data_IF_235799641811
#
_entry.id   IF_235799641811
#
_cell.length_a   1.000
_cell.length_b   1.000
_cell.length_c   1.000
_cell.angle_alpha   90.00
_cell.angle_beta   90.00
_cell.angle_gamma   90.00
#
_symmetry.space_group_name_H-M   'P 1'
#
loop_
_entity.id
_entity.type
_entity.pdbx_description
1 polymer ?
#
# COMPACT_ATOMS: atom_id res chain seq x y z
N UNK A 1 17.25 -13.22 3.64
CA UNK A 1 18.33 -12.23 3.73
C UNK A 1 19.14 -12.93 2.35
N UNK A 2 19.12 -12.05 1.28
CA UNK A 2 20.32 -12.62 0.36
C UNK A 2 21.51 -12.64 1.23
N UNK A 3 22.23 -14.14 0.65
CA UNK A 3 23.75 -13.78 1.39
C UNK A 3 24.74 -12.71 0.45
N UNK A 4 25.54 -11.83 1.21
CA UNK A 4 26.15 -10.92 0.92
C UNK A 4 27.23 -11.47 0.20
N UNK A 5 27.46 -11.45 -1.27
CA UNK A 5 28.72 -12.25 -2.13
C UNK A 5 29.96 -12.28 -1.58
N UNK A 6 30.80 -13.20 -1.60
CA UNK A 6 32.20 -13.48 -0.83
C UNK A 6 32.85 -12.79 -1.78
N UNK A 7 34.16 -11.75 -1.98
CA UNK A 7 35.24 -11.34 -2.97
C UNK A 7 35.86 -13.50 -3.01
N UNK A 8 36.60 -13.82 -4.08
CA UNK A 8 37.08 -14.89 -4.03
C UNK A 8 38.63 -14.60 -3.37
N UNK A 9 39.02 -15.41 -2.86
CA UNK A 9 40.62 -15.16 -1.94
C UNK A 9 41.57 -15.21 -3.04
N UNK A 10 41.46 -15.43 -4.56
CA UNK A 10 42.48 -15.41 -5.29
C UNK A 10 42.34 -13.86 -6.09
N UNK A 11 41.32 -13.45 -5.93
CA UNK A 11 40.74 -12.32 -6.15
C UNK A 11 41.68 -11.05 -5.47
N UNK A 12 40.96 -11.21 -4.12
CA UNK A 12 41.39 -10.02 -3.21
C UNK A 12 42.92 -10.09 -3.11
N UNK A 13 43.32 -11.46 -2.81
CA UNK A 13 44.69 -10.98 -2.55
C UNK A 13 45.77 -10.36 -3.64
N UNK A 14 45.02 -10.16 -4.99
CA UNK A 14 45.42 -9.42 -6.12
C UNK A 14 45.27 -8.00 -6.41
N UNK A 15 44.37 -7.80 -5.33
CA UNK A 15 44.15 -5.94 -5.20
C UNK A 15 44.82 -5.04 -4.53
N UNK A 16 44.86 -4.37 -4.64
CA UNK A 16 46.02 -2.96 -4.16
C UNK A 16 45.14 -2.72 -2.55
N UNK A 17 46.16 -2.81 -1.63
CA UNK A 17 46.04 -3.10 -0.32
C UNK A 17 45.29 -1.95 0.63
N UNK A 18 45.32 -0.95 -0.23
CA UNK A 18 44.18 0.25 -0.03
C UNK A 18 42.76 0.03 -0.12
N UNK A 19 42.65 -0.90 -1.22
CA UNK A 19 41.05 -1.57 -1.17
C UNK A 19 40.84 -2.36 -0.74
N UNK A 20 41.62 -3.40 0.03
CA UNK A 20 41.51 -4.68 0.89
C UNK A 20 41.08 -3.98 2.18
N UNK A 21 41.94 -3.19 2.18
CA UNK A 21 41.62 -2.54 3.82
C UNK A 21 39.85 -2.24 3.67
N UNK A 22 39.45 -0.91 2.76
CA UNK A 22 38.29 -0.33 2.52
C UNK A 22 37.09 -1.50 2.09
N UNK A 23 37.49 -2.53 1.90
CA UNK A 23 36.24 -3.95 1.53
C UNK A 23 36.04 -4.43 2.86
N UNK A 24 37.29 -4.79 3.69
CA UNK A 24 36.56 -4.95 4.69
C UNK A 24 36.21 -4.64 5.81
N UNK A 25 36.51 -2.82 6.02
CA UNK A 25 35.75 -1.92 6.90
C UNK A 25 34.74 -1.99 6.54
N UNK A 26 34.58 -1.74 5.08
CA UNK A 26 33.10 -1.65 4.60
C UNK A 26 32.10 -2.91 4.68
N UNK A 27 33.03 -4.00 4.91
CA UNK A 27 32.57 -5.41 5.01
C UNK A 27 31.78 -5.58 6.99
N UNK A 28 32.60 -4.96 7.83
CA UNK A 28 32.35 -4.80 8.90
C UNK A 28 31.44 -3.92 9.59
N UNK A 29 31.33 -2.91 8.40
CA UNK A 29 30.02 -2.28 9.11
C UNK A 29 29.05 -2.71 8.00
N UNK A 30 28.68 -3.34 6.85
CA UNK A 30 27.56 -3.57 6.60
C UNK A 30 27.24 -4.80 7.70
N UNK A 31 27.80 -5.83 8.03
CA UNK A 31 27.32 -6.75 8.81
C UNK A 31 27.41 -6.06 10.37
N UNK A 32 27.91 -5.45 10.81
CA UNK A 32 27.46 -4.27 12.02
C UNK A 32 26.24 -3.58 12.12
N UNK A 33 25.52 -3.35 10.92
CA UNK A 33 24.37 -2.78 10.79
C UNK A 33 23.10 -4.03 10.55
N UNK A 34 23.52 -4.70 9.97
CA UNK A 34 22.70 -6.10 9.57
C UNK A 34 22.33 -6.52 11.00
N UNK A 35 23.63 -6.76 11.57
CA UNK A 35 22.94 -7.30 12.94
C UNK A 35 22.70 -6.49 13.68
N UNK A 36 22.89 -5.68 13.76
CA UNK A 36 21.89 -4.34 14.81
C UNK A 36 20.71 -4.11 14.29
N UNK A 37 20.22 -4.67 13.54
CA UNK A 37 18.67 -4.96 13.04
C UNK A 37 18.20 -6.32 13.50
N UNK A 38 19.41 -6.98 13.45
CA UNK A 38 18.47 -8.65 13.86
C UNK A 38 18.52 -8.75 15.67
N UNK A 39 19.19 -7.65 16.24
CA UNK A 39 19.67 -8.03 17.93
C UNK A 39 18.94 -6.90 18.69
N UNK A 40 18.14 -6.04 17.82
CA UNK A 40 17.67 -4.27 18.23
C UNK A 40 16.45 -4.30 19.04
N UNK A 41 16.07 -4.32 20.42
CA UNK A 41 14.91 -4.27 21.20
C UNK A 41 14.70 -3.21 20.98
N UNK A 42 15.68 -2.13 21.11
CA UNK A 42 15.82 -0.61 21.04
C UNK A 42 15.07 0.16 19.35
N UNK A 43 14.77 -0.50 18.82
CA UNK A 43 13.96 0.27 17.72
C UNK A 43 12.46 0.29 18.31
N UNK A 44 11.97 1.56 18.65
CA UNK A 44 11.10 2.28 19.44
C UNK A 44 10.43 2.61 17.96
N UNK A 45 10.17 2.25 17.26
CA UNK A 45 9.12 2.88 15.65
C UNK A 45 9.55 2.37 14.77
N UNK A 46 8.51 1.86 14.02
CA UNK A 46 8.68 1.39 12.35
C UNK A 46 9.26 2.18 11.83
N UNK A 47 9.63 3.16 11.78
CA UNK A 47 10.25 4.73 11.03
C UNK A 47 11.41 4.30 11.39
N UNK A 48 12.01 4.29 12.79
CA UNK A 48 13.19 4.02 13.07
C UNK A 48 13.96 2.38 12.28
N UNK A 49 12.97 1.40 12.40
CA UNK A 49 13.39 0.20 11.69
C UNK A 49 13.31 0.19 10.22
N UNK A 50 12.72 1.25 9.32
CA UNK A 50 12.55 1.21 7.59
C UNK A 50 14.00 2.17 7.69
N UNK A 51 14.81 3.29 8.20
CA UNK A 51 15.54 4.38 8.49
C UNK A 51 16.61 3.40 8.47
N UNK A 52 16.69 2.10 9.79
CA UNK A 52 17.86 1.17 10.05
C UNK A 52 17.71 -0.09 8.68
N UNK A 53 17.16 -0.28 7.77
CA UNK A 53 16.83 -1.01 6.91
C UNK A 53 17.37 -0.49 5.37
N UNK A 54 16.91 1.07 5.44
CA UNK A 54 17.50 1.46 4.64
C UNK A 54 18.94 1.54 4.58
N UNK A 55 19.24 2.14 5.98
CA UNK A 55 20.91 2.23 5.96
C UNK A 55 21.36 0.65 5.78
N UNK A 56 20.78 -0.41 6.11
CA UNK A 56 21.85 -1.51 6.07
C UNK A 56 21.88 -1.80 4.17
N UNK A 57 21.15 -1.42 3.51
CA UNK A 57 21.25 -1.39 2.03
C UNK A 57 22.14 -0.79 1.73
N UNK A 58 22.21 0.70 2.14
CA UNK A 58 23.07 2.00 1.45
C UNK A 58 24.32 1.25 1.90
N UNK A 59 25.16 0.74 3.56
CA UNK A 59 26.03 0.00 3.40
C UNK A 59 26.36 -1.14 2.69
N UNK A 60 25.31 -1.92 2.10
CA UNK A 60 25.29 -3.43 1.38
C UNK A 60 25.99 -2.62 0.13
N UNK A 61 25.15 -1.41 -0.57
CA UNK A 61 26.21 -1.02 -1.83
C UNK A 61 26.92 -0.30 -2.00
N UNK A 62 27.46 0.37 -0.48
CA UNK A 62 28.79 0.73 -0.28
C UNK A 62 29.80 -0.40 -0.51
N UNK A 63 29.72 -1.60 0.34
CA UNK A 63 30.47 -2.30 -0.09
C UNK A 63 30.85 -3.17 -1.42
N UNK A 64 29.43 -3.00 -2.25
CA UNK A 64 29.13 -3.64 -3.44
C UNK A 64 30.38 -2.50 -4.29
N UNK A 65 30.17 -1.39 -4.51
CA UNK A 65 30.38 -0.37 -4.93
C UNK A 65 32.57 -0.54 -4.93
N UNK A 66 32.59 -0.90 -3.44
CA UNK A 66 34.17 -0.98 -3.06
C UNK A 66 34.65 -2.11 -3.89
N UNK A 67 33.97 -3.35 -3.49
CA UNK A 67 34.14 -4.86 -4.31
C UNK A 67 34.97 -4.41 -5.88
N UNK A 68 33.68 -4.26 -6.33
CA UNK A 68 33.85 -3.37 -8.22
C UNK A 68 35.07 -2.46 -7.91
N UNK A 69 35.53 -1.56 -7.21
CA UNK A 69 36.29 -0.75 -7.80
C UNK A 69 38.15 -1.28 -7.43
N UNK A 70 38.15 -2.29 -6.50
CA UNK A 70 39.24 -3.30 -6.07
C UNK A 70 39.08 -3.69 -7.05
N UNK A 71 38.05 -4.72 -7.74
CA UNK A 71 38.53 -5.94 -8.71
C UNK A 71 39.04 -5.14 -10.36
N UNK A 72 38.33 -3.79 -10.61
CA UNK A 72 38.66 -3.12 -11.61
C UNK A 72 40.16 -2.67 -11.57
N UNK A 73 40.46 -2.08 -10.47
CA UNK A 73 42.41 -1.99 -10.30
C UNK A 73 42.92 -2.63 -10.60
N UNK A 74 42.76 -4.42 -10.42
CA UNK A 74 43.40 -5.18 -10.20
C UNK A 74 43.53 -5.71 -11.89
N UNK A 75 42.23 -5.72 -12.17
CA UNK A 75 41.63 -6.03 -13.76
C UNK A 75 43.01 -4.71 -14.48
N UNK A 76 42.90 -3.33 -14.34
CA UNK A 76 43.05 -2.00 -15.00
C UNK A 76 44.99 -2.57 -14.61
N UNK A 77 45.71 -3.09 -13.82
CA UNK A 77 46.85 -3.48 -13.50
C UNK A 77 47.55 -4.74 -13.62
N UNK A 78 46.17 -5.60 -14.89
CA UNK A 78 46.79 -6.59 -15.59
C UNK A 78 46.82 -7.95 -14.80
N UNK A 79 46.23 -8.39 -13.48
CA UNK A 79 46.35 -8.96 -12.41
C UNK A 79 45.47 -10.10 -12.33
N UNK A 80 44.39 -9.69 -13.57
CA UNK A 80 42.91 -10.71 -14.15
C UNK A 80 43.03 -10.66 -14.95
N UNK A 81 42.71 -11.99 -15.79
CA UNK A 81 42.26 -12.29 -17.25
C UNK A 81 40.57 -11.36 -17.44
N UNK A 82 40.35 -11.28 -18.43
CA UNK A 82 39.01 -10.96 -18.64
C UNK A 82 37.78 -11.99 -17.95
N UNK A 83 38.21 -12.85 -18.52
CA UNK A 83 37.29 -14.27 -17.98
C UNK A 83 37.22 -14.00 -16.41
N UNK A 84 38.40 -14.00 -15.44
CA UNK A 84 38.44 -13.68 -14.22
C UNK A 84 37.72 -12.84 -13.46
N UNK A 85 38.06 -11.34 -14.49
CA UNK A 85 37.11 -10.19 -13.97
C UNK A 85 35.71 -10.51 -14.28
N UNK A 86 34.97 -10.97 -15.37
CA UNK A 86 33.82 -11.19 -15.57
C UNK A 86 33.11 -12.13 -14.42
N UNK A 87 33.90 -13.05 -14.02
CA UNK A 87 33.46 -14.18 -13.08
C UNK A 87 33.61 -13.80 -11.52
N UNK A 88 34.40 -12.51 -11.38
CA UNK A 88 34.54 -11.76 -9.96
C UNK A 88 33.17 -11.00 -9.82
N UNK A 89 32.83 -10.36 -11.39
CA UNK A 89 31.99 -8.82 -10.94
C UNK A 89 30.48 -9.71 -10.75
N UNK A 90 29.79 -10.51 -11.81
CA UNK A 90 28.85 -10.94 -12.10
C UNK A 90 28.16 -11.37 -10.85
N UNK A 91 28.18 -11.61 -9.63
CA UNK A 91 27.66 -12.12 -8.71
C UNK A 91 27.24 -10.47 -7.85
N UNK A 92 28.77 -9.96 -8.03
CA UNK A 92 28.12 -8.13 -7.16
C UNK A 92 26.83 -7.65 -7.77
N UNK A 93 27.09 -7.78 -9.35
CA UNK A 93 26.48 -6.86 -10.22
C UNK A 93 24.90 -7.25 -10.13
N UNK A 94 24.83 -8.68 -9.82
CA UNK A 94 23.39 -9.42 -9.57
C UNK A 94 22.85 -8.73 -7.94
N UNK A 95 23.62 -9.08 -7.34
CA UNK A 95 22.85 -8.54 -5.98
C UNK A 95 23.24 -6.73 -5.83
N UNK A 96 23.81 -6.07 -6.50
CA UNK A 96 23.40 -4.66 -6.46
C UNK A 96 22.01 -4.50 -7.28
N UNK A 97 21.88 -4.59 -8.43
CA UNK A 97 20.61 -4.79 -8.73
C UNK A 97 19.37 -5.25 -8.18
N UNK A 98 19.98 -6.06 -7.02
CA UNK A 98 18.53 -6.52 -5.95
C UNK A 98 18.33 -5.61 -4.83
N UNK A 99 19.75 -5.40 -4.62
CA UNK A 99 19.32 -4.63 -3.47
C UNK A 99 18.81 -3.03 -3.79
N UNK A 100 19.11 -2.58 -5.21
CA UNK A 100 18.95 -1.00 -5.48
C UNK A 100 17.20 -1.23 -5.39
N UNK A 101 16.57 -2.63 -6.48
CA UNK A 101 15.13 -2.65 -6.35
C UNK A 101 14.53 -2.89 -5.09
N UNK A 102 15.03 -3.15 -4.37
CA UNK A 102 14.22 -3.44 -2.93
C UNK A 102 14.47 -2.04 -1.85
N UNK A 103 15.76 -0.99 -2.13
CA UNK A 103 16.18 0.16 -1.64
C UNK A 103 14.66 1.28 -2.46
N UNK A 104 15.02 0.77 -3.60
CA UNK A 104 13.82 1.55 -4.48
C UNK A 104 12.54 1.40 -3.99
N UNK A 105 11.81 0.13 -3.69
CA UNK A 105 10.63 -0.41 -2.89
C UNK A 105 10.74 0.55 -1.34
N UNK A 106 11.13 0.11 -1.10
CA UNK A 106 11.25 0.60 0.49
C UNK A 106 10.95 2.40 0.80
N UNK A 107 11.81 2.82 -0.41
CA UNK A 107 11.85 4.54 -0.36
C UNK A 107 10.76 4.83 -0.98
N UNK A 108 10.34 4.27 -2.08
CA UNK A 108 8.96 4.77 -2.82
C UNK A 108 7.61 4.31 -1.83
N UNK A 109 7.63 3.14 -1.39
CA UNK A 109 6.51 2.76 -0.39
C UNK A 109 6.54 3.00 1.00
N UNK A 110 7.57 4.03 1.66
CA UNK A 110 8.03 4.03 2.87
C UNK A 110 6.75 4.29 3.83
N UNK A 111 6.16 5.48 3.15
CA UNK A 111 4.91 6.07 3.90
C UNK A 111 3.71 4.65 4.37
N UNK A 112 3.75 4.03 3.10
CA UNK A 112 2.67 3.28 3.60
C UNK A 112 3.28 1.85 4.67
N UNK A 113 4.25 1.46 3.92
CA UNK A 113 4.87 0.67 5.17
C UNK A 113 4.90 0.97 6.19
N UNK A 114 5.45 2.27 6.59
CA UNK A 114 4.79 2.91 7.81
C UNK A 114 3.61 2.82 8.45
N UNK A 115 2.47 3.34 7.65
CA UNK A 115 0.98 3.24 8.18
C UNK A 115 0.55 1.91 8.69
N UNK A 116 0.86 1.27 7.34
CA UNK A 116 0.92 -0.50 8.00
C UNK A 116 1.58 -1.48 8.76
N UNK A 117 2.46 -0.87 9.14
CA UNK A 117 3.28 -1.51 10.50
C UNK A 117 3.20 -0.67 11.34
N UNK A 118 2.84 0.35 11.58
CA UNK A 118 2.55 1.24 12.52
C UNK A 118 0.94 1.22 12.82
N UNK A 119 0.32 0.68 12.57
CA UNK A 119 -0.91 -0.38 13.04
C UNK A 119 -1.02 -0.94 14.59
N UNK A 120 0.37 -0.97 14.51
CA UNK A 120 1.08 -1.22 16.06
C UNK A 120 1.37 -0.66 17.16
N UNK A 121 1.70 0.59 16.86
CA UNK A 121 2.40 1.62 18.02
C UNK A 121 2.02 2.92 16.92
N UNK A 122 1.39 3.90 17.74
CA UNK A 122 1.13 5.47 17.60
C UNK A 122 2.22 5.95 17.67
N UNK A 123 1.97 6.57 16.55
CA UNK A 123 2.32 8.52 16.43
C UNK A 123 3.04 8.99 15.91
N UNK A 124 3.23 10.01 14.56
CA UNK A 124 3.73 10.84 14.16
C UNK A 124 4.85 11.62 12.79
N UNK A 125 4.70 11.65 11.48
CA UNK A 125 5.44 12.58 10.88
C UNK A 125 6.47 12.88 9.45
N UNK A 126 5.82 13.27 8.30
CA UNK A 126 6.13 14.13 7.23
C UNK A 126 7.20 13.46 5.78
N UNK A 127 6.78 14.31 4.81
CA UNK A 127 7.74 14.51 3.41
C UNK A 127 7.65 12.92 2.88
N UNK A 128 7.10 13.56 1.33
CA UNK A 128 7.82 14.55 0.28
C UNK A 128 6.51 14.60 -0.88
N UNK A 129 6.83 15.65 -1.87
CA UNK A 129 6.27 16.42 -2.46
C UNK A 129 6.52 16.88 -4.39
N UNK A 130 5.16 16.93 -4.88
CA UNK A 130 5.44 17.14 -6.33
C UNK A 130 3.70 17.40 -7.04
N UNK A 131 4.04 17.98 -8.34
CA UNK A 131 3.81 19.46 -9.01
C UNK A 131 2.14 20.05 -9.43
N UNK A 132 1.80 20.78 -10.23
CA UNK A 132 0.46 21.70 -9.90
C UNK A 132 -0.69 21.37 -9.34
N UNK A 133 -1.19 21.61 -9.09
CA UNK A 133 -1.87 20.75 -8.13
C UNK A 133 -3.59 20.97 -8.41
N UNK A 134 -3.87 21.84 -8.45
CA UNK A 134 -5.22 22.80 -8.95
C UNK A 134 -5.68 21.90 -10.13
N UNK A 135 -5.16 21.86 -11.33
CA UNK A 135 -5.53 21.53 -12.43
C UNK A 135 -5.61 20.15 -13.05
N UNK A 136 -4.64 19.25 -12.06
CA UNK A 136 -4.71 18.00 -11.94
C UNK A 136 -6.29 17.79 -11.23
N UNK A 137 -6.66 18.07 -9.84
CA UNK A 137 -7.36 18.06 -9.10
C UNK A 137 -9.07 18.17 -9.62
N UNK A 138 -8.62 19.42 -10.73
CA UNK A 138 -10.00 19.45 -11.38
C UNK A 138 -10.57 18.55 -12.86
N UNK A 139 -9.12 18.43 -13.19
CA UNK A 139 -9.93 17.50 -14.66
C UNK A 139 -9.98 16.06 -13.80
N UNK A 140 -9.45 15.57 -12.97
CA UNK A 140 -9.84 14.08 -12.41
C UNK A 140 -10.93 13.93 -11.58
N UNK A 141 -12.07 15.26 -10.88
CA UNK A 141 -13.21 14.64 -10.05
C UNK A 141 -13.87 14.37 -11.06
N UNK A 142 -14.38 14.89 -11.81
CA UNK A 142 -15.87 14.18 -12.22
C UNK A 142 -15.53 12.88 -13.45
N UNK A 143 -14.29 12.19 -13.41
CA UNK A 143 -13.51 11.16 -14.11
C UNK A 143 -13.37 10.10 -12.96
N UNK A 144 -13.30 10.74 -11.31
CA UNK A 144 -12.60 9.68 -10.23
C UNK A 144 -14.21 9.25 -9.91
N UNK A 145 -15.32 10.07 -9.58
CA UNK A 145 -16.43 10.02 -8.84
C UNK A 145 -17.58 9.19 -10.32
N UNK A 146 -17.05 9.32 -11.10
CA UNK A 146 -17.71 8.64 -11.61
C UNK A 146 -17.55 7.31 -12.20
N UNK A 147 -16.16 6.97 -12.31
CA UNK A 147 -15.55 5.55 -12.16
C UNK A 147 -15.83 5.19 -10.86
N UNK A 148 -15.35 5.49 -9.56
CA UNK A 148 -15.80 4.95 -8.40
C UNK A 148 -17.28 4.74 -7.99
N UNK A 149 -18.21 5.40 -8.70
CA UNK A 149 -19.64 4.78 -8.32
C UNK A 149 -20.42 4.46 -9.24
N UNK A 150 -19.94 4.22 -10.98
CA UNK A 150 -20.02 3.47 -12.12
C UNK A 150 -19.59 2.57 -12.19
N UNK A 151 -18.60 1.84 -11.54
CA UNK A 151 -17.89 0.48 -10.78
C UNK A 151 -19.20 -0.50 -11.94
N UNK A 152 -20.32 -0.44 -11.64
CA UNK A 152 -21.03 -1.15 -12.61
C UNK A 152 -20.87 -1.23 -13.79
N UNK A 153 -20.49 -0.60 -14.79
CA UNK A 153 -20.13 -0.71 -16.04
C UNK A 153 -19.01 -1.38 -16.43
N UNK A 154 -19.38 -2.28 -17.16
CA UNK A 154 -17.80 -3.25 -17.58
C UNK A 154 -16.85 -2.54 -18.01
N UNK A 155 -15.89 -2.31 -16.96
CA UNK A 155 -14.70 -1.12 -17.25
C UNK A 155 -14.01 -2.56 -17.79
N UNK A 156 -13.16 -1.26 -19.17
CA UNK A 156 -12.31 -1.80 -20.07
C UNK A 156 -11.39 -2.95 -19.31
N UNK A 157 -11.42 -4.15 -20.01
CA UNK A 157 -10.29 -5.44 -18.68
C UNK A 157 -8.80 -4.39 -19.58
N UNK A 158 -8.65 -3.95 -18.21
CA UNK A 158 -7.09 -3.83 -18.03
C UNK A 158 -6.53 -5.29 -18.94
N UNK A 159 -5.67 -4.98 -19.79
CA UNK A 159 -5.32 -6.53 -20.71
C UNK A 159 -4.50 -7.18 -19.78
N UNK A 160 -4.10 -6.67 -18.73
CA UNK A 160 -2.42 -7.41 -17.68
C UNK A 160 -3.22 -7.58 -16.45
N UNK A 161 -4.81 -6.94 -15.91
CA UNK A 161 -5.08 -7.37 -14.70
C UNK A 161 -6.36 -8.89 -14.48
N UNK A 162 -5.60 -9.85 -13.88
CA UNK A 162 -5.98 -11.47 -13.40
C UNK A 162 -7.08 -11.24 -11.95
N UNK A 163 -8.17 -11.53 -12.50
CA UNK A 163 -9.14 -11.10 -11.68
C UNK A 163 -9.09 -13.21 -10.77
N UNK A 164 -8.35 -13.96 -10.95
CA UNK A 164 -8.20 -15.48 -10.50
C UNK A 164 -6.89 -15.09 -9.20
N UNK A 165 -6.17 -14.62 -10.01
CA UNK A 165 -4.80 -14.02 -9.13
C UNK A 165 -5.19 -12.82 -7.98
N UNK A 166 -5.45 -12.11 -8.44
CA UNK A 166 -6.26 -11.36 -7.46
C UNK A 166 -7.42 -12.04 -6.65
N UNK A 167 -8.16 -12.83 -6.52
CA UNK A 167 -8.90 -13.83 -5.60
C UNK A 167 -8.11 -14.52 -5.14
N UNK A 168 -7.24 -15.43 -5.38
CA UNK A 168 -6.59 -16.14 -5.23
C UNK A 168 -5.04 -15.40 -3.93
N UNK A 169 -4.62 -14.21 -3.76
CA UNK A 169 -4.15 -13.55 -2.93
C UNK A 169 -5.20 -12.85 -2.06
N UNK A 170 -6.26 -12.76 -2.38
CA UNK A 170 -7.09 -12.01 -1.36
C UNK A 170 -7.72 -13.16 -0.48
N UNK A 171 -8.25 -14.38 -1.30
CA UNK A 171 -8.58 -15.71 0.03
C UNK A 171 -7.06 -16.11 0.94
N UNK A 172 -5.92 -15.68 0.41
CA UNK A 172 -4.41 -16.28 1.16
C UNK A 172 -4.29 -15.54 2.33
N UNK A 173 -4.08 -14.26 1.94
CA UNK A 173 -4.30 -12.99 3.19
C UNK A 173 -5.39 -13.48 4.07
N UNK A 174 -6.50 -13.95 3.63
CA UNK A 174 -7.60 -14.04 4.71
C UNK A 174 -7.84 -15.00 5.15
N UNK A 175 -7.47 -15.93 4.76
CA UNK A 175 -7.41 -17.44 5.30
C UNK A 175 -8.73 -17.77 4.87
N UNK A 176 -9.03 -17.91 3.88
CA UNK A 176 -9.88 -18.40 3.01
C UNK A 176 -9.44 -19.84 2.06
N UNK A 177 -9.52 -20.64 2.95
CA UNK A 177 -8.76 -22.03 2.83
C UNK A 177 -9.23 -22.99 3.35
N UNK A 178 -8.89 -24.38 3.07
CA UNK A 178 -9.26 -25.62 3.99
C UNK A 178 -8.53 -25.56 5.28
N UNK A 179 -7.48 -25.07 5.56
CA UNK A 179 -6.81 -25.10 6.48
C UNK A 179 -7.40 -24.15 8.03
N UNK A 180 -8.46 -23.31 7.45
CA UNK A 180 -9.09 -22.50 8.20
C UNK A 180 -10.98 -23.41 8.16
N UNK A 181 -10.94 -24.41 7.89
CA UNK A 181 -12.54 -24.88 7.82
C UNK A 181 -13.54 -24.77 6.78
N UNK A 182 -13.07 -24.43 5.86
CA UNK A 182 -13.53 -23.81 4.69
C UNK A 182 -13.68 -24.78 3.77
N UNK A 183 -14.38 -25.60 2.83
CA UNK A 183 -15.10 -26.64 2.39
C UNK A 183 -14.25 -26.36 1.14
N UNK A 184 -14.06 -27.30 0.47
CA UNK A 184 -13.71 -27.14 -1.34
C UNK A 184 -14.72 -26.73 -1.83
N UNK A 185 -14.87 -25.81 -2.82
CA UNK A 185 -15.89 -25.43 -3.26
C UNK A 185 -17.02 -24.53 -2.56
N UNK A 186 -16.94 -24.09 -1.02
CA UNK A 186 -17.18 -23.11 -0.55
C UNK A 186 -16.31 -21.82 -0.84
N UNK A 187 -17.15 -20.82 -0.36
CA UNK A 187 -16.22 -19.19 0.02
C UNK A 187 -16.79 -19.12 1.19
N UNK A 188 -15.99 -17.74 1.42
CA UNK A 188 -16.39 -17.11 2.84
C UNK A 188 -17.17 -15.44 2.39
N UNK A 189 -17.92 -15.44 2.87
CA UNK A 189 -18.60 -13.77 3.03
C UNK A 189 -18.26 -13.17 4.49
N UNK A 190 -17.73 -12.34 3.92
CA UNK A 190 -17.07 -11.64 5.79
C UNK A 190 -19.18 -11.35 6.46
N UNK A 191 -19.48 -11.00 5.70
CA UNK A 191 -21.26 -10.80 6.63
C UNK A 191 -22.02 -11.88 6.48
N UNK A 192 -22.18 -12.58 5.65
CA UNK A 192 -23.02 -13.37 5.53
C UNK A 192 -22.47 -14.91 5.71
N UNK A 193 -21.23 -14.96 5.88
CA UNK A 193 -20.53 -16.45 6.27
C UNK A 193 -20.22 -17.40 4.86
N UNK A 194 -20.55 -18.69 5.30
CA UNK A 194 -20.40 -19.62 4.50
C UNK A 194 -21.15 -19.59 3.11
N UNK A 195 -20.68 -19.66 2.36
CA UNK A 195 -21.49 -19.84 0.83
C UNK A 195 -20.94 -20.61 -0.49
N UNK A 196 -21.57 -20.37 -1.56
CA UNK A 196 -20.49 -20.85 -2.94
C UNK A 196 -19.85 -20.18 -3.17
N UNK A 197 -18.29 -21.05 -3.50
CA UNK A 197 -17.28 -20.33 -3.74
C UNK A 197 -17.79 -19.04 -5.34
N UNK A 198 -18.29 -19.50 -6.30
CA UNK A 198 -18.72 -19.07 -7.16
C UNK A 198 -19.25 -17.54 -7.02
N UNK A 199 -20.26 -17.57 -6.21
CA UNK A 199 -21.02 -15.92 -5.68
C UNK A 199 -20.11 -15.27 -4.87
N UNK A 200 -18.92 -15.82 -4.32
CA UNK A 200 -17.59 -14.99 -3.26
C UNK A 200 -16.90 -14.58 -4.29
N UNK A 201 -16.69 -12.55 -3.97
CA UNK A 201 -15.76 -11.93 -4.91
C UNK A 201 -14.99 -11.05 -4.17
N UNK A 202 -13.51 -11.64 -4.55
CA UNK A 202 -12.82 -10.11 -4.16
C UNK A 202 -13.08 -8.45 -4.41
N UNK A 203 -13.85 -8.37 -3.32
CA UNK A 203 -14.84 -7.08 -4.07
C UNK A 203 -13.96 -5.95 -3.21
N UNK A 204 -13.42 -4.99 -4.60
CA UNK A 204 -12.69 -4.15 -4.62
C UNK A 204 -13.12 -3.06 -4.00
N UNK A 205 -12.91 -2.42 -2.69
CA UNK A 205 -12.71 -1.26 -1.62
C UNK A 205 -12.53 0.23 -2.86
N UNK A 206 -11.31 0.23 -3.20
CA UNK A 206 -11.18 1.25 -4.04
C UNK A 206 -11.09 0.66 -5.75
N UNK A 207 -11.87 1.17 -6.38
CA UNK A 207 -12.08 0.51 -8.22
C UNK A 207 -11.27 0.65 -8.50
N UNK A 208 -10.61 -0.67 -9.39
CA UNK A 208 -9.73 -0.86 -10.68
C UNK A 208 -9.70 0.28 -11.34
N UNK A 209 -10.76 0.58 -11.78
CA UNK A 209 -10.75 2.09 -12.40
C UNK A 209 -9.45 2.80 -12.46
N UNK A 210 -9.66 3.22 -11.31
CA UNK A 210 -8.24 4.09 -10.32
C UNK A 210 -7.01 3.82 -10.35
N UNK A 211 -5.89 3.98 -11.61
CA UNK A 211 -4.96 3.70 -12.13
C UNK A 211 -3.77 3.76 -10.73
N UNK A 212 -2.53 3.19 -10.53
CA UNK A 212 -1.82 3.36 -9.27
C UNK A 212 -1.20 4.27 -9.30
N UNK A 213 -0.81 5.77 -10.56
CA UNK A 213 -0.95 6.91 -10.08
C UNK A 213 -2.05 8.21 -9.71
N UNK A 214 -3.08 7.69 -10.36
CA UNK A 214 -3.81 8.51 -9.38
C UNK A 214 -4.29 7.85 -7.95
N UNK A 215 -4.47 6.41 -7.49
CA UNK A 215 -4.50 6.19 -6.28
C UNK A 215 -2.76 6.80 -5.36
N UNK A 216 -2.15 6.52 -5.61
CA UNK A 216 -0.86 7.01 -5.11
C UNK A 216 -0.82 9.13 -5.32
N UNK A 217 -1.47 9.49 -5.53
CA UNK A 217 -1.71 10.50 -5.59
C UNK A 217 -2.77 11.17 -4.72
N UNK A 218 -3.77 10.64 -4.60
CA UNK A 218 -4.77 10.46 -3.68
C UNK A 218 -4.49 9.95 -2.23
N UNK A 219 -3.66 9.14 -1.91
CA UNK A 219 -2.76 8.70 -0.70
C UNK A 219 -1.93 9.33 -0.26
N UNK A 220 -1.48 10.15 -1.02
CA UNK A 220 -0.03 11.30 -0.91
C UNK A 220 1.44 10.32 -0.69
N UNK A 221 1.46 9.18 -1.56
CA UNK A 221 2.53 8.21 -2.05
C UNK A 221 3.26 8.27 -3.57
N UNK A 222 4.57 7.44 -3.73
CA UNK A 222 4.89 7.34 -5.33
C UNK A 222 4.38 6.26 -5.81
N UNK A 223 4.25 5.40 -5.61
CA UNK A 223 3.38 4.04 -6.06
C UNK A 223 2.30 3.01 -4.97
N UNK A 224 1.63 2.73 -5.75
CA UNK A 224 0.39 1.75 -5.08
C UNK A 224 0.33 0.65 -6.04
N UNK A 225 0.22 -0.40 -5.12
CA UNK A 225 -0.03 -1.51 -5.62
C UNK A 225 -1.61 -1.93 -6.17
N UNK A 226 -2.27 -1.90 -7.43
CA UNK A 226 -3.52 -1.55 -7.45
C UNK A 226 -4.41 -3.33 -6.92
N UNK A 227 -3.69 -4.20 -6.91
CA UNK A 227 -3.70 -5.43 -6.53
C UNK A 227 -3.47 -6.00 -5.23
N UNK A 228 -3.03 -5.13 -4.44
CA UNK A 228 -3.37 -5.37 -2.71
C UNK A 228 -4.33 -5.67 -2.30
N UNK A 229 -4.26 -7.16 -1.96
CA UNK A 229 -5.29 -8.12 -1.02
C UNK A 229 -5.97 -7.43 -0.04
N UNK A 230 -5.36 -6.18 0.68
CA UNK A 230 -5.81 -5.46 2.09
C UNK A 230 -6.49 -4.31 1.11
N UNK A 231 -6.44 -3.84 -0.59
CA UNK A 231 -7.49 -2.99 -1.30
C UNK A 231 -9.03 -3.96 -1.65
N UNK A 232 -9.10 -5.04 -0.90
CA UNK A 232 -10.63 -5.82 -1.28
C UNK A 232 -11.09 -6.20 0.06
N UNK A 233 -12.32 -6.89 -0.22
CA UNK A 233 -13.16 -7.46 1.01
C UNK A 233 -13.47 -8.65 0.22
N UNK A 234 -13.53 -9.93 1.02
CA UNK A 234 -14.71 -11.09 0.68
C UNK A 234 -16.28 -11.23 0.55
N UNK A 235 -16.51 -10.67 -0.60
CA UNK A 235 -17.65 -10.17 -0.03
C UNK A 235 -18.88 -11.43 -1.41
N UNK A 236 -20.49 -11.58 -0.64
CA UNK A 236 -21.05 -12.31 -1.52
C UNK A 236 -21.52 -11.46 -3.45
N UNK A 237 -21.68 -11.72 -3.85
CA UNK A 237 -21.91 -11.23 -5.26
C UNK A 237 -22.85 -9.59 -5.33
N UNK A 238 -23.98 -9.93 -4.44
CA UNK A 238 -25.15 -8.94 -4.51
C UNK A 238 -24.34 -7.72 -3.03
N UNK A 239 -23.43 -8.17 -2.36
CA UNK A 239 -22.92 -7.29 -1.27
C UNK A 239 -22.01 -6.23 -2.01
N UNK A 240 -21.02 -7.09 -2.75
CA UNK A 240 -19.80 -6.50 -4.05
C UNK A 240 -20.91 -5.37 -4.81
N UNK A 241 -21.66 -6.05 -5.65
CA UNK A 241 -22.66 -4.88 -6.37
C UNK A 241 -23.42 -3.59 -5.00
N UNK A 242 -24.17 -3.85 -4.01
CA UNK A 242 -24.32 -2.98 -3.13
C UNK A 242 -22.99 -2.23 -2.77
N UNK A 243 -21.66 -2.67 -2.27
CA UNK A 243 -20.69 -1.94 -1.95
C UNK A 243 -20.04 -0.57 -3.27
N UNK A 244 -20.16 -1.54 -4.45
CA UNK A 244 -19.85 -0.67 -5.68
C UNK A 244 -20.56 0.20 -6.00
N UNK A 245 -21.73 -0.02 -6.12
CA UNK A 245 -23.26 0.82 -6.09
C UNK A 245 -23.38 2.56 -4.61
N UNK A 246 -22.76 2.12 -3.57
CA UNK A 246 -22.79 2.85 -2.42
C UNK A 246 -23.61 2.46 -1.79
N UNK A 247 -24.59 1.62 -1.87
CA UNK A 247 -25.57 0.97 -0.73
C UNK A 247 -25.56 0.88 0.11
N UNK A 248 -24.05 0.03 0.29
CA UNK A 248 -23.33 0.06 1.76
C UNK A 248 -22.33 0.44 1.87
N UNK A 249 -21.65 0.85 3.45
CA UNK A 249 -20.56 1.12 3.60
C UNK A 249 -19.97 0.47 4.41
N UNK A 250 -18.54 0.21 4.86
CA UNK A 250 -18.14 -0.65 5.81
C UNK A 250 -17.09 -0.06 6.63
N UNK A 251 -17.78 0.41 7.81
CA UNK A 251 -17.52 1.18 8.82
C UNK A 251 -16.76 0.65 10.07
N UNK A 252 -16.01 1.22 10.78
CA UNK A 252 -14.83 0.66 11.93
C UNK A 252 -16.44 0.70 13.39
N UNK A 253 -15.88 -0.24 14.20
CA UNK A 253 -16.95 0.07 15.28
C UNK A 253 -16.27 0.16 16.32
N UNK A 254 -16.71 1.24 17.11
CA UNK A 254 -15.86 2.17 18.39
C UNK A 254 -16.26 1.09 19.70
N UNK A 255 -14.97 1.24 20.30
CA UNK A 255 -14.74 0.23 21.31
C UNK A 255 -14.63 1.00 22.34
N UNK A 256 -14.94 1.14 23.47
CA UNK A 256 -15.58 2.36 24.57
C UNK A 256 -14.05 2.57 25.37
N UNK A 257 -13.04 1.22 25.03
CA UNK A 257 -11.34 1.67 25.46
C UNK A 257 -10.67 1.73 24.45
N UNK A 258 -10.32 2.67 24.47
CA UNK A 258 -10.00 3.80 23.03
C UNK A 258 -8.11 3.35 23.43
N UNK A 259 -7.81 2.40 23.98
CA UNK A 259 -5.67 1.95 23.76
C UNK A 259 -5.67 1.37 22.31
N UNK A 260 -6.66 0.96 21.69
CA UNK A 260 -6.66 0.09 20.53
C UNK A 260 -6.97 0.53 18.91
N UNK A 261 -6.83 0.71 18.34
CA UNK A 261 -7.23 0.92 16.32
C UNK A 261 -8.14 -0.04 16.84
N UNK A 262 -9.30 0.65 15.97
CA UNK A 262 -10.55 -0.12 15.46
C UNK A 262 -10.04 -2.08 14.18
N UNK A 263 -10.58 -2.81 15.38
CA UNK A 263 -10.29 -4.05 14.34
C UNK A 263 -11.41 -4.55 14.33
N UNK A 264 -12.63 -4.02 14.66
CA UNK A 264 -13.60 -4.64 14.12
C UNK A 264 -14.53 -3.85 13.26
N UNK A 265 -15.48 -4.39 11.91
CA UNK A 265 -16.20 -3.82 11.21
C UNK A 265 -17.41 -3.83 10.87
N UNK A 266 -18.43 -2.94 10.41
CA UNK A 266 -19.98 -3.14 10.27
C UNK A 266 -20.01 -2.79 9.06
N UNK A 267 -21.21 -3.27 8.17
CA UNK A 267 -21.51 -3.10 7.40
C UNK A 267 -22.63 -1.83 7.50
N UNK A 268 -22.61 -0.97 7.05
CA UNK A 268 -24.10 -0.07 7.28
C UNK A 268 -25.10 0.37 6.03
N UNK A 269 -25.74 0.16 5.61
CA UNK A 269 -27.00 0.52 4.85
C UNK A 269 -26.56 2.66 4.36
N UNK A 270 -26.47 2.88 3.64
CA UNK A 270 -26.60 4.55 3.08
C UNK A 270 -27.74 5.03 2.61
N UNK A 271 -29.01 4.30 2.25
CA UNK A 271 -30.44 4.69 1.95
C UNK A 271 -31.07 3.56 2.56
N UNK A 272 -32.11 4.09 3.96
CA UNK A 272 -33.16 3.45 4.26
C UNK A 272 -34.34 2.87 3.80
N UNK A 273 -34.49 3.89 2.20
CA UNK A 273 -35.30 3.09 1.49
C UNK A 273 -34.91 2.09 0.87
N UNK A 274 -34.00 1.56 0.49
CA UNK A 274 -33.54 0.02 0.01
C UNK A 274 -33.67 -1.04 0.87
N UNK A 275 -33.93 -0.80 2.35
CA UNK A 275 -33.70 -1.75 3.27
C UNK A 275 -34.94 -2.68 3.62
N UNK A 276 -36.15 -2.64 2.83
CA UNK A 276 -37.07 -4.06 2.40
C UNK A 276 -36.67 -4.21 0.83
N UNK A 277 -35.81 -4.26 0.04
CA UNK A 277 -35.35 -4.29 -0.89
C UNK A 277 -34.65 -6.00 -1.05
N UNK A 278 -34.90 -6.93 -1.72
CA UNK A 278 -34.58 -8.54 -1.33
C UNK A 278 -32.90 -8.52 -1.64
N UNK A 279 -31.77 -8.49 -0.81
CA UNK A 279 -30.28 -8.78 -0.71
C UNK A 279 -30.26 -10.06 -1.68
N UNK A 280 -31.25 -10.81 -1.33
CA UNK A 280 -30.35 -12.73 -1.48
C UNK A 280 -31.53 -13.35 -1.48
N UNK A 281 -31.82 -14.67 -2.31
CA UNK A 281 -32.49 -15.43 -1.63
C UNK A 281 -31.80 -16.48 -1.87
N UNK A 282 -31.95 -17.79 -0.64
CA UNK A 282 -31.29 -19.29 -0.45
C UNK A 282 -31.74 -20.22 0.12
N UNK A 283 -32.38 -21.25 -0.35
CA UNK A 283 -32.65 -22.32 0.23
C UNK A 283 -34.19 -21.87 0.83
N UNK A 284 -34.76 -21.03 0.18
CA UNK A 284 -36.57 -20.88 0.72
C UNK A 284 -36.05 -19.26 1.39
N UNK A 285 -35.20 -19.24 2.09
CA UNK A 285 -35.31 -18.21 2.80
C UNK A 285 -35.20 -16.64 1.72
N UNK A 286 -35.46 -15.89 2.38
CA UNK A 286 -35.15 -14.37 1.72
C UNK A 286 -34.27 -13.36 3.02
N UNK A 287 -33.48 -13.12 2.32
CA UNK A 287 -32.63 -11.61 3.30
C UNK A 287 -33.00 -10.41 2.36
N UNK A 288 -33.15 -9.30 3.37
CA UNK A 288 -33.17 -7.83 2.87
C UNK A 288 -31.72 -6.94 2.97
N UNK A 289 -31.93 -5.97 2.50
CA UNK A 289 -30.51 -5.12 2.97
C UNK A 289 -30.90 -4.61 4.48
N UNK A 290 -32.25 -4.35 4.85
CA UNK A 290 -31.98 -3.83 6.40
C UNK A 290 -31.30 -5.16 7.56
N UNK A 291 -31.35 -6.81 6.98
CA UNK A 291 -31.20 -7.76 7.71
C UNK A 291 -29.38 -8.03 7.90
N UNK A 292 -28.38 -6.59 7.13
CA UNK A 292 -27.17 -6.76 6.88
C UNK A 292 -26.72 -5.24 7.92
N UNK A 293 -27.87 -4.19 7.79
CA UNK A 293 -27.70 -2.85 8.79
C UNK A 293 -26.60 -3.21 9.71
N UNK A 294 -25.93 -2.07 10.09
CA UNK A 294 -25.05 -2.78 11.74
C UNK A 294 -24.40 -4.04 11.70
N UNK A 295 -24.44 -4.79 10.92
CA UNK A 295 -24.31 -6.16 10.91
C UNK A 295 -22.38 -6.41 10.95
N UNK A 296 -21.87 -6.81 11.69
CA UNK A 296 -20.23 -7.07 12.02
C UNK A 296 -19.73 -7.99 11.24
N UNK A 297 -18.52 -7.39 10.40
CA UNK A 297 -17.77 -8.39 9.93
C UNK A 297 -17.58 -9.60 10.60
N UNK A 298 -16.96 -10.45 9.90
CA UNK A 298 -16.46 -12.28 10.80
C UNK A 298 -15.15 -12.28 10.33
N UNK A 299 -13.80 -11.80 10.48
CA UNK A 299 -12.79 -12.14 9.84
C UNK A 299 -12.42 -14.01 10.39
N UNK A 300 -11.22 -14.23 9.54
CA UNK A 300 -11.23 -16.19 9.98
C UNK A 300 -9.90 -15.81 10.68
N UNK A 301 -9.24 -14.72 10.25
CA UNK A 301 -7.62 -14.48 11.49
C UNK A 301 -7.66 -12.83 11.62
N UNK A 302 -6.70 -12.48 11.84
CA UNK A 302 -6.32 -10.80 12.45
C UNK A 302 -6.20 -9.88 11.11
N UNK A 303 -6.24 -10.54 10.12
CA UNK A 303 -6.05 -9.58 8.72
C UNK A 303 -6.98 -8.80 8.16
N UNK A 304 -6.86 -7.52 7.83
CA UNK A 304 -7.82 -6.58 7.86
C UNK A 304 -7.88 -5.72 6.81
N UNK A 305 -8.76 -4.85 5.90
CA UNK A 305 -8.65 -4.23 5.12
C UNK A 305 -7.86 -3.42 5.26
N UNK A 306 -7.02 -2.21 4.50
CA UNK A 306 -6.45 -0.98 4.89
C UNK A 306 -7.47 -0.29 5.35
N UNK A 307 -7.59 0.44 6.30
CA UNK A 307 -8.46 1.44 6.74
C UNK A 307 -8.29 2.60 5.87
N UNK A 308 -6.86 3.10 5.03
CA UNK A 308 -7.32 4.35 4.01
C UNK A 308 -8.07 3.61 2.46
N UNK A 309 -8.45 2.80 2.31
CA UNK A 309 -9.12 2.16 1.25
C UNK A 309 -10.46 2.69 1.59
N UNK A 310 -10.91 1.77 2.97
CA UNK A 310 -12.37 1.66 3.51
C UNK A 310 -12.77 3.22 3.29
N UNK A 311 -11.78 4.46 4.04
CA UNK A 311 -11.86 5.56 4.37
C UNK A 311 -12.01 6.44 3.31
N UNK A 312 -11.81 5.74 2.21
CA UNK A 312 -12.05 6.56 0.44
C UNK A 312 -13.23 6.04 0.09
N UNK A 313 -13.45 4.59 0.18
CA UNK A 313 -14.73 4.26 -0.19
C UNK A 313 -15.83 4.96 0.58
N UNK A 314 -15.93 5.14 1.81
CA UNK A 314 -16.73 5.95 2.61
C UNK A 314 -16.99 7.25 2.25
N UNK A 315 -15.99 8.38 2.23
CA UNK A 315 -15.95 9.09 2.29
C UNK A 315 -16.42 9.76 0.76
N UNK A 316 -16.33 8.85 -0.80
CA UNK A 316 -16.93 9.29 -1.79
C UNK A 316 -18.36 8.90 -1.72
N UNK A 317 -18.95 7.96 -0.88
CA UNK A 317 -19.96 7.42 -0.97
C UNK A 317 -20.93 8.51 -0.41
N UNK A 318 -20.12 8.67 0.73
CA UNK A 318 -20.89 10.06 1.59
C UNK A 318 -20.84 11.13 0.58
N UNK A 319 -20.19 11.64 -0.55
CA UNK A 319 -20.25 12.59 -1.35
C UNK A 319 -21.33 12.17 -2.44
N UNK A 320 -21.55 10.95 -2.48
CA UNK A 320 -22.52 10.71 -3.63
C UNK A 320 -23.88 10.62 -2.74
N UNK A 321 -24.06 10.30 -1.77
CA UNK A 321 -25.31 10.56 -1.14
C UNK A 321 -25.78 11.74 -0.93
N UNK A 322 -24.55 12.13 -0.12
CA UNK A 322 -25.17 14.36 0.05
C UNK A 322 -25.47 14.70 -1.37
N UNK A 323 -24.96 14.18 -2.60
CA UNK A 323 -25.42 14.88 -4.44
C UNK A 323 -26.63 14.17 -4.61
N UNK A 324 -26.90 13.40 -4.32
CA UNK A 324 -27.98 12.31 -4.72
C UNK A 324 -29.59 13.20 -4.25
N UNK A 325 -29.71 13.45 -2.99
CA UNK A 325 -30.46 14.33 -2.23
C UNK A 325 -31.70 13.79 -1.75
N UNK A 326 -32.08 12.67 -1.40
CA UNK A 326 -33.30 11.76 -1.82
C UNK A 326 -33.40 11.19 -0.08
N UNK A 327 -34.91 11.18 0.51
CA UNK A 327 -34.95 11.25 1.46
C UNK A 327 -34.03 10.08 2.78
N UNK A 328 -33.88 9.14 1.87
CA UNK A 328 -33.04 8.34 2.66
C UNK A 328 -31.42 8.22 2.29
N UNK A 329 -30.98 8.86 1.45
CA UNK A 329 -29.65 9.52 1.62
C UNK A 329 -29.49 10.95 2.52
N UNK A 330 -30.14 11.64 2.58
CA UNK A 330 -30.61 12.45 3.80
C UNK A 330 -30.40 12.49 5.17
N UNK A 331 -31.29 11.03 5.56
CA UNK A 331 -31.13 10.51 6.86
C UNK A 331 -29.84 9.76 7.19
N UNK A 332 -29.13 9.41 6.07
CA UNK A 332 -27.70 8.82 6.31
C UNK A 332 -26.46 9.98 6.69
N UNK A 333 -26.57 10.62 5.53
CA UNK A 333 -25.93 12.13 6.08
C UNK A 333 -26.17 12.88 6.83
N UNK A 334 -27.23 12.84 7.42
CA UNK A 334 -27.68 13.76 8.63
C UNK A 334 -27.45 13.49 10.05
N UNK A 335 -27.02 11.39 10.10
CA UNK A 335 -26.69 10.77 11.21
C UNK A 335 -25.30 11.33 11.02
N UNK A 336 -24.55 11.36 9.86
CA UNK A 336 -22.97 11.20 9.75
C UNK A 336 -22.34 12.18 10.26
N UNK A 337 -23.23 13.81 9.87
CA UNK A 337 -22.90 14.91 10.24
C UNK A 337 -23.45 15.64 12.06
N UNK A 338 -23.94 14.47 12.27
CA UNK A 338 -24.72 14.74 13.98
C UNK A 338 -23.42 13.87 14.59
N UNK A 339 -23.33 12.66 14.54
CA UNK A 339 -22.69 11.64 15.37
C UNK A 339 -20.81 12.31 15.63
N UNK A 340 -20.18 12.01 16.44
CA UNK A 340 -18.99 12.68 16.62
C UNK A 340 -18.26 12.52 17.38
N UNK A 341 -16.99 11.26 17.27
CA UNK A 341 -16.64 10.77 15.40
C UNK A 341 -17.29 9.77 15.13
N UNK A 342 -17.89 10.06 13.73
CA UNK A 342 -18.69 9.41 13.31
C UNK A 342 -17.86 7.85 12.33
N UNK A 343 -16.61 8.53 11.69
CA UNK A 343 -15.21 7.71 11.43
C UNK A 343 -14.29 7.42 12.78
N UNK A 344 -14.27 6.49 13.58
CA UNK A 344 -13.53 6.45 15.35
C UNK A 344 -12.39 6.26 14.43
N UNK A 345 -11.63 6.02 13.34
CA UNK A 345 -10.04 5.90 13.01
C UNK A 345 -9.48 6.93 12.75
N UNK A 346 -8.95 7.58 13.35
CA UNK A 346 -7.71 8.52 12.73
C UNK A 346 -6.77 7.83 12.50
N UNK A 347 -6.22 8.78 11.45
CA UNK A 347 -5.06 8.31 10.33
C UNK A 347 -5.07 8.91 9.70
N UNK A 348 -3.61 9.73 9.19
CA UNK A 348 -3.24 10.47 7.59
C UNK A 348 -3.75 9.96 6.42
N UNK A 349 -5.45 9.24 6.27
CA UNK A 349 -5.21 8.59 4.95
C UNK A 349 -5.13 9.07 3.75
N UNK A 350 -5.91 10.54 3.55
CA UNK A 350 -5.78 11.16 2.47
C UNK A 350 -5.70 12.63 2.69
N UNK A 351 -5.03 13.22 1.43
CA UNK A 351 -4.83 14.55 1.01
C UNK A 351 -5.73 15.52 1.43
N UNK A 352 -5.62 16.19 2.35
CA UNK A 352 -6.21 17.05 2.50
C UNK A 352 -7.06 18.40 1.44
N UNK A 353 -6.51 18.53 0.80
CA UNK A 353 -6.64 19.38 -0.44
C UNK A 353 -7.73 18.76 -1.65
N UNK A 354 -7.15 17.56 -1.89
CA UNK A 354 -7.72 16.75 -3.06
C UNK A 354 -9.19 16.06 -2.19
N UNK A 355 -9.04 16.09 -1.31
CA UNK A 355 -10.61 15.55 -0.48
C UNK A 355 -11.93 16.57 -0.41
N UNK A 356 -11.03 17.86 -0.44
CA UNK A 356 -12.09 19.07 -0.44
C UNK A 356 -12.39 19.34 -1.34
N UNK A 357 -11.73 19.24 -2.53
CA UNK A 357 -11.60 19.85 -3.91
C UNK A 357 -12.55 18.40 -4.78
N UNK A 358 -12.35 17.32 -4.20
CA UNK A 358 -13.71 16.22 -4.60
C UNK A 358 -15.09 16.65 -3.85
N UNK A 359 -15.23 16.90 -2.74
CA UNK A 359 -16.43 17.31 -2.11
C UNK A 359 -17.05 18.33 -2.44
N UNK A 360 -16.32 19.39 -3.16
CA UNK A 360 -17.07 20.62 -3.40
C UNK A 360 -16.93 20.52 -5.16
N UNK A 361 -16.48 19.96 -5.50
CA UNK A 361 -16.69 19.57 -7.35
C UNK A 361 -17.65 19.15 -7.23
N UNK A 362 -18.07 17.96 -6.77
CA UNK A 362 -18.77 16.72 -7.32
C UNK A 362 -20.69 17.07 -6.17
N UNK A 363 -20.09 17.34 -5.53
CA UNK A 363 -21.34 17.37 -4.14
C UNK A 363 -21.81 18.72 -4.47
N UNK A 364 -20.78 19.84 -4.54
CA UNK A 364 -21.11 22.11 -4.01
C UNK A 364 -20.90 21.91 -2.73
N UNK A 365 -20.84 20.79 -1.87
CA UNK A 365 -20.82 20.68 -0.48
C UNK A 365 -19.32 20.62 0.34
N UNK A 366 -19.10 21.44 1.72
CA UNK A 366 -18.13 20.90 2.21
C UNK A 366 -18.36 19.48 3.27
N UNK A 367 -16.95 19.18 3.55
CA UNK A 367 -17.16 17.63 4.06
C UNK A 367 -16.91 18.21 5.79
N UNK A 368 -18.02 17.25 6.59
CA UNK A 368 -17.90 17.82 8.09
C UNK A 368 -16.33 17.61 8.00
N UNK A 369 -16.05 18.93 9.50
CA UNK A 369 -14.86 18.69 9.86
C UNK A 369 -14.44 17.56 10.60
N UNK A 370 -15.30 17.05 11.51
CA UNK A 370 -14.82 15.38 11.96
C UNK A 370 -14.79 14.60 11.07
N UNK A 371 -15.07 14.67 9.88
CA UNK A 371 -14.53 13.60 8.79
C UNK A 371 -13.24 14.13 8.00
N UNK A 372 -12.50 15.19 8.17
CA UNK A 372 -11.16 15.77 7.52
C UNK A 372 -10.71 15.85 9.23
N UNK A 373 -10.47 16.30 10.05
CA UNK A 373 -9.69 16.23 11.58
C UNK A 373 -9.00 14.91 11.98
N UNK A 374 -7.67 15.15 11.74
CA UNK A 374 -7.54 13.68 12.23
C UNK A 374 -7.18 12.46 11.42
N UNK A 375 -7.76 12.56 10.35
CA UNK A 375 -8.21 11.67 9.34
C UNK A 375 -7.61 12.08 7.73
N UNK A 376 -6.97 12.88 7.89
CA UNK A 376 -6.04 13.95 6.73
C UNK A 376 -5.05 14.63 6.82
N UNK A 377 -4.00 14.65 5.82
CA UNK A 377 -3.00 15.40 5.94
C UNK A 377 -3.21 16.55 5.10
N UNK A 378 -1.82 17.52 5.61
CA UNK A 378 -1.77 18.70 5.17
C UNK A 378 -0.15 18.78 4.52
N UNK A 379 0.16 19.31 3.37
CA UNK A 379 1.40 19.50 2.96
C UNK A 379 1.85 20.54 3.38
N UNK A 380 1.17 21.71 3.60
CA UNK A 380 1.93 23.07 4.23
C UNK A 380 2.88 23.51 5.20
N UNK A 381 4.22 22.92 4.63
CA UNK A 381 4.99 23.95 5.55
C UNK A 381 6.65 23.72 4.76
N UNK A 382 6.31 24.66 3.72
CA UNK A 382 7.26 25.50 2.67
C UNK A 382 8.50 25.26 3.02
N UNK A 383 9.64 24.94 2.81
CA UNK A 383 11.57 25.03 2.59
C UNK A 383 11.45 24.59 1.41
N UNK A 384 11.44 25.76 0.31
CA UNK A 384 12.14 25.58 -0.34
C UNK A 384 13.66 24.66 -0.60
N UNK A 385 12.95 23.55 -1.12
CA UNK A 385 14.38 22.87 -1.49
C UNK A 385 13.79 21.92 -2.93
N UNK A 386 14.57 22.39 -4.07
CA UNK A 386 14.63 22.04 -5.33
C UNK A 386 14.28 20.36 -5.50
N UNK A 387 13.50 20.08 -6.73
CA UNK A 387 13.71 18.81 -6.93
C UNK A 387 14.96 17.66 -7.33
N UNK A 388 15.61 17.72 -6.41
CA UNK A 388 16.89 16.60 -6.45
C UNK A 388 16.13 15.40 -6.61
N UNK A 389 16.30 14.44 -7.81
CA UNK A 389 16.16 12.85 -7.79
C UNK A 389 17.10 12.21 -6.33
N UNK A 390 16.14 11.50 -5.63
CA UNK A 390 16.64 10.89 -4.29
C UNK A 390 18.33 10.84 -4.88
N UNK A 391 19.20 11.65 -3.88
CA UNK A 391 20.64 10.82 -4.18
C UNK A 391 21.01 9.70 -4.14
N UNK A 392 20.06 8.82 -2.94
CA UNK A 392 20.46 7.52 -2.85
C UNK A 392 20.29 6.51 -4.26
N UNK A 393 18.73 6.55 -4.96
CA UNK A 393 18.48 6.28 -6.06
C UNK A 393 19.70 6.26 -7.23
N UNK A 394 20.16 8.12 -7.40
CA UNK A 394 21.29 8.28 -8.49
C UNK A 394 22.05 7.50 -8.38
N UNK A 395 22.95 7.29 -6.60
CA UNK A 395 24.19 6.35 -6.84
C UNK A 395 24.06 5.30 -6.88
N UNK A 396 23.25 4.81 -6.82
CA UNK A 396 22.40 3.07 -6.73
C UNK A 396 22.99 2.27 -8.29
N UNK A 397 22.00 3.68 -9.37
CA UNK A 397 21.76 3.07 -10.76
C UNK A 397 23.76 3.88 -11.11
N UNK A 398 24.16 4.75 -10.94
CA UNK A 398 25.43 4.72 -11.23
C UNK A 398 26.55 3.63 -10.79
N UNK A 399 25.98 2.81 -9.80
CA UNK A 399 27.18 1.59 -9.36
C UNK A 399 26.27 0.57 -10.41
N UNK A 400 25.56 0.38 -10.49
CA UNK A 400 25.20 -0.57 -11.62
C UNK A 400 25.41 -0.21 -12.82
N UNK A 401 25.60 0.65 -13.28
CA UNK A 401 25.94 1.36 -14.72
C UNK A 401 27.24 1.42 -15.05
N UNK A 402 28.02 1.29 -14.09
CA UNK A 402 29.65 1.50 -13.51
C UNK A 402 29.65 -0.24 -13.97
N UNK A 403 28.94 -0.68 -13.14
CA UNK A 403 29.32 -2.85 -13.19
C UNK A 403 29.50 -3.03 -14.24
N UNK A 404 27.98 -2.62 -15.21
CA UNK A 404 27.76 -3.41 -16.38
C UNK A 404 28.33 -2.59 -17.14
N UNK A 405 28.70 -1.68 -17.62
CA UNK A 405 29.77 -1.11 -18.66
C UNK A 405 30.98 -1.72 -18.55
N UNK A 406 31.59 -1.70 -16.79
CA UNK A 406 33.35 -2.55 -16.91
C UNK A 406 33.05 -3.82 -17.78
N UNK A 407 31.66 -4.57 -17.65
CA UNK A 407 31.60 -6.35 -18.11
C UNK A 407 31.67 -5.80 -19.59
N UNK A 408 30.91 -4.93 -20.13
CA UNK A 408 30.92 -4.94 -21.42
C UNK A 408 32.14 -4.81 -22.60
N UNK A 409 33.37 -3.81 -21.18
CA UNK A 409 34.57 -3.62 -21.92
C UNK A 409 35.82 -4.47 -21.74
N UNK A 410 35.45 -5.70 -20.71
CA UNK A 410 36.40 -6.48 -20.85
C UNK A 410 35.80 -7.70 -21.54
#
# INVERSE_FOLDING_TARGET
>A
MSQIPEVPRRVYARMPQKWQGAIDEKRAESRRVSSSIATNSKVRSVSGFLEEKVRAQQCELAYLQSVHGGIHRAYDSHLLSPEEFRDAVSPFLSSAKQVSAELGTLSRQRKILEEDLEESVNVKRRRHGEPRREMLERAYTPSIFERVMAARAKQQKDKSFNPRKFKKAVNDYYGIHPDYGIDPGAGFCYILGVSNAEDIKAAHIVPKSLNGDEMAHLFGVEELVAEDPRNAVSLHRALEQGLDSGKIVILPIFEDNAEHLPSRWKCMLTDVNCGKETLLRYGGQETKWQDIDGKELKFLNDNRPARRYLYFRFIMTYIFRKKENTSGSIMFTEKVEQETPFWPSPGAYLRKSTLMTLARNISGFELPPSLIQDTTFDNREESSGVFECNPVMLTAQEIIDAMSTSIKAA
#
